data_IF_847773588399
#
_entry.id   IF_847773588399
#
_cell.length_a   1.000
_cell.length_b   1.000
_cell.length_c   1.000
_cell.angle_alpha   90.00
_cell.angle_beta   90.00
_cell.angle_gamma   90.00
#
_symmetry.space_group_name_H-M   'P 1'
#
loop_
_entity.id
_entity.type
_entity.pdbx_description
1 polymer ?
#
# COMPACT_ATOMS: atom_id res chain seq x y z
N UNK A 1 -11.06 4.09 -11.54
CA UNK A 1 -10.63 4.50 -10.22
C UNK A 1 -10.71 5.88 -9.78
N UNK A 2 -9.96 6.71 -10.74
CA UNK A 2 -10.14 8.25 -9.99
C UNK A 2 -11.42 8.62 -10.22
N UNK A 3 -12.06 8.59 -10.78
CA UNK A 3 -13.55 8.80 -10.46
C UNK A 3 -14.35 8.34 -10.05
N UNK A 4 -14.16 6.92 -9.43
CA UNK A 4 -14.30 6.29 -8.04
C UNK A 4 -14.16 6.93 -6.90
N UNK A 5 -12.58 7.34 -7.04
CA UNK A 5 -12.35 8.39 -5.89
C UNK A 5 -12.61 9.60 -5.50
N UNK A 6 -12.98 10.35 -6.65
CA UNK A 6 -13.30 11.68 -6.04
C UNK A 6 -14.81 11.43 -5.84
N UNK A 7 -15.69 10.72 -6.35
CA UNK A 7 -17.24 10.26 -5.72
C UNK A 7 -16.93 10.01 -4.10
N UNK A 8 -16.46 8.52 -3.61
CA UNK A 8 -15.84 8.41 -2.53
C UNK A 8 -15.97 9.65 -1.68
N UNK A 9 -15.13 10.43 -1.93
CA UNK A 9 -14.56 11.88 -1.41
C UNK A 9 -15.68 13.22 -1.35
N UNK A 10 -16.05 12.96 -2.56
CA UNK A 10 -17.48 13.82 -2.23
C UNK A 10 -18.64 12.98 -1.31
N UNK A 11 -19.03 11.84 -1.52
CA UNK A 11 -20.02 11.69 -0.55
C UNK A 11 -19.86 10.51 0.87
N UNK A 12 -17.98 10.33 0.66
CA UNK A 12 -18.44 9.20 2.15
C UNK A 12 -18.53 8.18 1.83
N UNK A 13 -19.24 7.37 0.59
CA UNK A 13 -19.81 5.93 -0.20
C UNK A 13 -19.10 6.01 -1.20
N UNK A 14 -19.33 4.06 -1.21
CA UNK A 14 -18.73 3.52 -2.48
C UNK A 14 -19.60 3.46 -3.19
N UNK A 15 -19.29 3.75 -4.22
CA UNK A 15 -20.61 3.64 -5.73
C UNK A 15 -21.65 2.39 -5.57
N UNK A 16 -22.32 2.89 -6.05
CA UNK A 16 -23.78 1.24 -5.11
C UNK A 16 -23.44 0.41 -6.45
N UNK A 17 -22.95 0.65 -7.39
CA UNK A 17 -22.27 -0.48 -8.87
C UNK A 17 -21.26 -1.12 -8.55
N UNK A 18 -20.53 -1.17 -7.30
CA UNK A 18 -19.03 -1.46 -7.54
C UNK A 18 -19.17 -2.84 -6.45
N UNK A 19 -18.84 -4.04 -7.73
CA UNK A 19 -18.48 -5.37 -6.81
C UNK A 19 -17.58 -5.86 -6.65
N UNK A 20 -16.82 -5.99 -5.64
CA UNK A 20 -15.41 -6.65 -5.51
C UNK A 20 -15.85 -8.11 -5.84
N UNK A 21 -14.96 -8.45 -7.09
CA UNK A 21 -14.70 -9.94 -7.72
C UNK A 21 -13.53 -10.64 -7.08
N UNK A 22 -12.33 -9.89 -5.62
CA UNK A 22 -11.61 -10.15 -5.56
C UNK A 22 -11.55 -10.86 -4.01
N UNK A 23 -12.84 -10.87 -3.36
CA UNK A 23 -12.88 -10.86 -1.98
C UNK A 23 -13.16 -12.55 -1.68
N UNK A 24 -13.24 -13.07 -2.91
CA UNK A 24 -13.21 -14.73 -2.75
C UNK A 24 -11.83 -15.50 -3.30
N UNK A 25 -10.93 -14.62 -3.54
CA UNK A 25 -9.82 -15.21 -3.80
C UNK A 25 -8.81 -15.65 -2.64
N UNK A 26 -9.32 -16.37 -1.77
CA UNK A 26 -8.47 -16.71 -0.34
C UNK A 26 -7.56 -17.88 -1.26
N UNK A 27 -6.77 -17.21 -1.30
CA UNK A 27 -5.03 -18.01 -1.51
C UNK A 27 -4.15 -18.13 0.06
N UNK A 28 -4.33 -18.80 0.51
CA UNK A 28 -3.14 -19.02 2.27
C UNK A 28 -4.05 -18.82 3.14
N UNK A 29 -2.93 -19.26 4.47
CA UNK A 29 -3.31 -18.95 5.67
C UNK A 29 -3.07 -17.57 6.15
N UNK A 30 -3.98 -17.23 7.10
CA UNK A 30 -3.63 -15.87 7.50
C UNK A 30 -1.98 -15.81 8.38
N UNK A 31 -2.00 -14.59 7.94
CA UNK A 31 -0.37 -14.64 8.84
C UNK A 31 -0.32 -14.13 9.90
N UNK A 32 -1.47 -13.69 10.57
CA UNK A 32 -1.36 -12.38 11.10
C UNK A 32 -1.85 -13.36 12.80
N UNK A 33 -1.42 -13.24 14.30
CA UNK A 33 -1.91 -13.74 15.41
C UNK A 33 -3.55 -13.21 15.93
N UNK A 34 -4.04 -13.54 16.67
CA UNK A 34 -5.03 -12.94 17.36
C UNK A 34 -4.29 -12.16 18.18
N UNK A 35 -3.39 -12.00 18.61
CA UNK A 35 -2.69 -10.93 19.72
C UNK A 35 -2.41 -9.47 19.04
N UNK A 36 -1.91 -9.99 17.47
CA UNK A 36 -1.49 -9.15 16.95
C UNK A 36 -2.63 -8.17 16.50
N UNK A 37 -3.83 -8.63 16.03
CA UNK A 37 -4.73 -8.26 15.25
C UNK A 37 -5.71 -7.43 17.05
N UNK A 38 -5.15 -7.79 18.07
CA UNK A 38 -6.04 -6.92 19.27
C UNK A 38 -4.94 -5.72 19.51
N UNK A 39 -3.81 -6.07 19.69
CA UNK A 39 -3.00 -5.20 19.81
C UNK A 39 -3.16 -3.87 18.82
N UNK A 40 -3.38 -4.10 17.25
CA UNK A 40 -3.09 -3.06 16.28
C UNK A 40 -4.96 -2.45 16.72
N UNK A 41 -5.76 -3.50 17.13
CA UNK A 41 -7.14 -2.63 17.32
C UNK A 41 -6.80 -1.88 19.07
N UNK A 42 -6.02 -2.04 19.69
CA UNK A 42 -6.06 -0.95 20.84
C UNK A 42 -5.32 -0.10 20.29
N UNK A 43 -4.46 0.69 19.50
CA UNK A 43 -3.33 1.52 18.75
C UNK A 43 -4.74 2.28 17.73
N UNK A 44 -5.59 2.14 17.26
CA UNK A 44 -6.64 2.26 16.38
C UNK A 44 -7.60 2.96 17.28
N UNK A 45 -8.15 2.32 18.28
CA UNK A 45 -8.92 2.90 19.37
C UNK A 45 -8.18 4.20 20.22
N UNK A 46 -7.55 3.83 20.65
CA UNK A 46 -6.48 4.75 21.13
C UNK A 46 -6.25 6.14 20.22
N UNK A 47 -6.09 6.34 19.13
CA UNK A 47 -5.74 7.14 18.23
C UNK A 47 -7.37 7.91 18.03
N UNK A 48 -8.36 7.88 18.37
CA UNK A 48 -9.72 8.15 18.08
C UNK A 48 -9.58 8.66 16.83
N UNK A 49 -8.98 8.68 15.69
CA UNK A 49 -8.77 9.08 14.70
C UNK A 49 -10.31 8.23 13.67
N UNK A 50 -11.04 7.13 14.06
CA UNK A 50 -11.83 6.88 13.39
C UNK A 50 -13.46 7.66 13.79
N UNK A 51 -13.06 8.29 15.37
CA UNK A 51 -14.76 9.19 15.67
C UNK A 51 -14.10 10.53 14.23
N UNK A 52 -13.62 11.01 13.65
CA UNK A 52 -13.28 12.19 13.29
C UNK A 52 -13.14 11.90 11.73
N UNK A 53 -12.37 10.38 11.20
CA UNK A 53 -12.84 10.07 9.58
C UNK A 53 -13.28 8.90 9.57
N UNK A 54 -13.61 8.68 8.21
CA UNK A 54 -13.57 7.78 7.11
C UNK A 54 -13.06 7.17 6.67
N UNK A 55 -12.42 6.08 6.83
CA UNK A 55 -10.61 5.57 6.40
C UNK A 55 -11.77 4.31 5.05
N UNK A 56 -10.78 4.46 3.85
CA UNK A 56 -10.97 3.75 2.88
C UNK A 56 -9.62 3.82 2.26
N UNK A 57 -9.14 2.18 2.13
CA UNK A 57 -8.16 1.57 2.12
C UNK A 57 -8.28 1.67 0.06
N UNK A 58 -6.93 2.11 -0.11
CA UNK A 58 -7.11 1.78 -1.87
C UNK A 58 -5.74 0.43 -1.71
N UNK A 59 -5.46 0.24 -2.05
CA UNK A 59 -4.74 -1.70 -2.27
C UNK A 59 -4.17 -1.67 -3.55
N UNK A 60 -3.23 -1.56 -4.02
CA UNK A 60 -2.87 -1.77 -5.39
C UNK A 60 -0.94 -1.88 -5.56
N UNK A 61 -0.70 -2.16 -6.95
CA UNK A 61 1.00 -2.11 -6.86
C UNK A 61 1.68 -1.09 -7.93
N UNK A 62 0.00 -0.94 -8.33
CA UNK A 62 0.69 0.45 -9.55
C UNK A 62 -0.05 1.78 -9.02
N UNK A 63 -0.62 1.71 -8.10
CA UNK A 63 -0.91 3.24 -7.31
C UNK A 63 -0.03 4.48 -7.58
N UNK A 64 1.59 4.03 -7.67
CA UNK A 64 2.43 5.16 -7.72
C UNK A 64 2.99 5.25 -8.86
N UNK A 65 2.80 4.43 -9.32
CA UNK A 65 3.20 4.58 -10.85
C UNK A 65 3.61 5.68 -11.23
N UNK A 66 5.28 5.96 -12.43
CA UNK A 66 4.95 7.28 -12.85
C UNK A 66 4.08 7.46 -13.74
N UNK A 67 3.56 9.05 -13.48
CA UNK A 67 2.66 9.84 -14.47
C UNK A 67 1.48 8.88 -13.59
N UNK A 68 1.20 8.42 -12.44
CA UNK A 68 -0.04 8.03 -11.76
C UNK A 68 -1.08 9.12 -11.78
N UNK A 69 -2.30 8.62 -12.55
CA UNK A 69 -3.47 10.12 -12.12
C UNK A 69 -4.34 10.01 -10.89
N UNK A 70 -3.92 8.71 -10.35
CA UNK A 70 -4.47 8.65 -8.89
C UNK A 70 -3.90 9.18 -8.01
N UNK A 71 -2.72 9.00 -7.97
CA UNK A 71 -1.26 8.82 -6.61
C UNK A 71 -2.06 10.59 -6.06
N UNK A 72 -2.24 12.01 -6.74
CA UNK A 72 -2.30 12.92 -5.71
C UNK A 72 -4.48 12.91 -5.24
N UNK A 73 -4.65 11.71 -5.44
CA UNK A 73 -6.22 11.73 -4.99
C UNK A 73 -6.19 11.38 -3.43
N UNK A 74 -5.34 10.69 -2.73
CA UNK A 74 -4.82 10.21 -1.53
C UNK A 74 -4.81 11.09 -0.23
N UNK A 75 -5.14 10.99 0.80
CA UNK A 75 -5.21 11.92 1.44
C UNK A 75 -3.94 11.63 2.02
N UNK A 76 -3.66 10.50 2.81
CA UNK A 76 -2.20 9.90 3.22
C UNK A 76 -1.59 8.54 2.01
N UNK A 77 -0.76 8.76 2.23
CA UNK A 77 0.18 7.47 0.92
C UNK A 77 1.28 6.68 1.43
N UNK A 78 1.04 5.63 1.53
CA UNK A 78 2.00 4.22 1.95
C UNK A 78 2.40 3.72 0.71
N UNK A 79 3.88 3.46 0.71
CA UNK A 79 4.34 2.76 -0.04
C UNK A 79 5.25 1.09 0.85
N UNK A 80 4.99 0.51 0.50
CA UNK A 80 5.58 -0.86 1.28
C UNK A 80 6.46 -1.37 0.17
N UNK A 81 7.71 -2.00 0.77
CA UNK A 81 8.96 -1.90 0.00
C UNK A 81 9.50 -3.07 0.98
N UNK A 82 10.22 -4.25 0.27
CA UNK A 82 11.60 -5.00 0.36
C UNK A 82 12.23 -5.03 -0.63
N UNK A 83 13.59 -6.10 -0.50
CA UNK A 83 14.29 -6.06 -1.04
C UNK A 83 14.30 -7.02 -2.32
N UNK A 84 15.28 -7.06 -3.38
CA UNK A 84 14.77 -7.92 -4.19
C UNK A 84 14.80 -9.28 -4.16
N UNK A 85 15.91 -9.62 -3.12
CA UNK A 85 15.54 -11.32 -2.36
C UNK A 85 13.98 -11.92 -1.39
N UNK A 86 13.92 -10.83 -0.85
CA UNK A 86 12.54 -11.09 0.18
C UNK A 86 11.46 -11.00 -1.29
N UNK A 87 11.58 -10.27 -1.87
CA UNK A 87 10.54 -10.22 -2.96
C UNK A 87 10.47 -11.38 -4.11
N UNK A 88 11.56 -11.58 -4.72
CA UNK A 88 11.53 -13.34 -4.86
C UNK A 88 11.50 -14.18 -4.37
N UNK A 89 11.65 -14.90 -3.30
CA UNK A 89 11.65 -15.39 -2.65
C UNK A 89 9.68 -15.26 -2.53
N UNK A 90 9.41 -14.41 -1.93
CA UNK A 90 7.68 -14.44 -1.62
C UNK A 90 7.20 -14.87 -3.15
N UNK A 91 7.39 -13.74 -3.88
CA UNK A 91 6.93 -14.30 -5.49
C UNK A 91 6.87 -15.90 -6.06
N UNK A 92 8.17 -16.26 -6.17
CA UNK A 92 8.57 -17.46 -6.38
C UNK A 92 7.55 -19.08 -5.10
N UNK A 93 7.57 -18.28 -4.15
CA UNK A 93 6.36 -19.30 -2.99
C UNK A 93 5.24 -19.32 -3.37
N UNK A 94 4.60 -18.09 -4.17
CA UNK A 94 2.81 -18.17 -4.70
C UNK A 94 2.49 -19.84 -5.30
N UNK A 95 1.86 -20.15 -4.74
CA UNK A 95 1.19 -20.98 -5.89
C UNK A 95 0.66 -21.17 -7.00
N UNK A 96 0.42 -19.61 -7.56
CA UNK A 96 0.01 -18.82 -8.72
C UNK A 96 -1.21 -18.13 -7.93
N UNK A 97 -1.56 -17.37 -9.65
CA UNK A 97 -2.72 -16.47 -9.38
C UNK A 97 -4.13 -17.26 -10.33
N UNK A 98 -5.35 -17.12 -9.73
CA UNK A 98 -6.54 -17.09 -10.12
C UNK A 98 -6.05 -16.22 -11.12
N UNK A 99 -6.86 -15.86 -12.29
CA UNK A 99 -7.12 -15.21 -13.51
C UNK A 99 -8.63 -15.66 -13.91
N UNK A 100 -8.70 -14.25 -14.72
CA UNK A 100 -10.31 -14.57 -15.61
C UNK A 100 -9.97 -15.74 -16.47
N UNK A 101 -8.76 -15.87 -17.15
CA UNK A 101 -8.56 -17.12 -18.03
C UNK A 101 -7.98 -18.37 -17.54
N UNK A 102 -7.61 -18.37 -16.34
CA UNK A 102 -8.07 -19.36 -15.42
C UNK A 102 -6.54 -19.50 -14.39
N UNK A 103 -5.80 -20.64 -14.24
CA UNK A 103 -5.04 -20.32 -13.05
C UNK A 103 -3.53 -20.01 -13.99
N UNK A 104 -2.80 -19.00 -13.57
CA UNK A 104 -1.68 -18.41 -14.17
C UNK A 104 -0.23 -18.92 -13.12
N UNK A 105 0.52 -19.82 -13.03
CA UNK A 105 1.95 -19.62 -12.36
C UNK A 105 2.95 -19.17 -13.41
N UNK A 106 3.94 -18.22 -12.56
CA UNK A 106 4.39 -17.38 -13.41
C UNK A 106 5.87 -18.73 -13.88
N UNK A 107 6.29 -18.32 -14.93
CA UNK A 107 7.67 -19.11 -15.61
C UNK A 107 8.23 -19.16 -15.15
N UNK A 108 9.42 -20.19 -15.13
CA UNK A 108 10.98 -20.19 -14.68
C UNK A 108 11.28 -18.53 -15.14
N UNK A 109 12.18 -18.01 -14.44
CA UNK A 109 13.02 -16.27 -14.47
C UNK A 109 11.80 -15.14 -15.00
N UNK A 110 10.96 -15.67 -14.75
CA UNK A 110 9.49 -14.41 -14.83
C UNK A 110 9.79 -13.57 -14.03
N UNK A 111 10.19 -13.46 -12.72
CA UNK A 111 10.37 -12.50 -11.44
C UNK A 111 11.87 -11.67 -12.00
N UNK A 112 12.93 -12.21 -12.64
CA UNK A 112 13.83 -11.65 -13.36
C UNK A 112 13.46 -11.03 -14.22
N UNK A 113 13.49 -11.48 -15.06
CA UNK A 113 13.44 -11.32 -16.92
C UNK A 113 11.70 -10.07 -16.84
N UNK A 114 10.88 -10.44 -15.85
CA UNK A 114 9.58 -9.21 -16.26
C UNK A 114 9.17 -8.43 -14.98
N UNK A 115 8.88 -9.36 -13.93
CA UNK A 115 8.47 -8.47 -12.69
C UNK A 115 9.46 -7.74 -11.65
N UNK A 116 10.60 -7.87 -12.08
CA UNK A 116 11.11 -6.94 -11.37
C UNK A 116 11.82 -5.24 -11.81
N UNK A 117 12.07 -5.44 -13.28
CA UNK A 117 12.54 -4.65 -14.20
C UNK A 117 11.18 -3.68 -14.58
N UNK A 118 10.08 -4.45 -14.43
CA UNK A 118 8.70 -3.89 -14.29
C UNK A 118 8.64 -3.35 -12.92
N UNK A 119 9.26 -3.23 -11.81
CA UNK A 119 9.19 -2.81 -10.65
C UNK A 119 10.21 -1.44 -10.40
N UNK A 120 10.73 -1.62 -10.95
CA UNK A 120 12.28 -0.77 -11.44
C UNK A 120 11.55 0.81 -11.77
N UNK A 121 11.45 -0.07 -13.31
CA UNK A 121 10.23 0.97 -14.77
C UNK A 121 9.63 1.68 -13.75
N UNK A 122 8.62 1.39 -13.45
CA UNK A 122 7.65 2.17 -13.02
C UNK A 122 7.54 2.55 -11.40
N UNK A 123 8.91 2.36 -10.73
CA UNK A 123 8.92 2.97 -9.27
C UNK A 123 10.08 4.18 -8.87
N UNK A 124 10.79 3.74 -9.56
CA UNK A 124 12.37 4.73 -9.62
C UNK A 124 12.71 6.01 -9.33
N UNK A 125 11.35 6.63 -9.66
CA UNK A 125 11.23 8.11 -9.19
C UNK A 125 10.65 8.24 -8.31
N UNK A 126 10.33 7.65 -7.32
CA UNK A 126 9.91 7.52 -6.04
C UNK A 126 11.13 7.92 -4.88
N UNK A 127 12.39 7.06 -5.48
CA UNK A 127 13.28 7.16 -4.59
C UNK A 127 14.77 8.08 -5.13
N UNK A 128 15.61 8.21 -3.79
CA UNK A 128 16.32 8.94 -4.32
C UNK A 128 17.56 8.52 -5.50
N UNK A 129 17.74 9.38 -5.90
CA UNK A 129 18.72 8.91 -7.11
C UNK A 129 18.31 8.02 -8.42
N UNK A 130 16.62 7.53 -8.15
CA UNK A 130 16.37 6.89 -8.99
C UNK A 130 16.67 5.07 -9.04
N UNK A 131 17.30 4.92 -7.24
CA UNK A 131 17.05 3.69 -6.64
C UNK A 131 16.26 2.94 -5.74
N UNK A 132 15.77 2.48 -6.41
CA UNK A 132 14.49 1.44 -5.87
C UNK A 132 15.06 0.80 -4.78
N UNK A 133 16.29 0.37 -4.45
CA UNK A 133 17.17 0.06 -3.24
C UNK A 133 17.42 1.38 -1.87
N UNK A 134 17.27 2.70 -2.59
CA UNK A 134 17.35 3.59 -1.33
C UNK A 134 16.49 3.79 -0.42
N UNK A 135 17.52 3.86 0.86
CA UNK A 135 16.81 4.15 2.21
C UNK A 135 15.78 5.65 2.60
N UNK A 136 16.10 6.59 0.77
CA UNK A 136 15.47 7.52 1.18
C UNK A 136 14.34 8.03 -0.36
N UNK A 137 13.05 8.03 -0.03
CA UNK A 137 12.43 8.62 -1.11
C UNK A 137 12.91 9.91 -2.01
N UNK A 138 12.44 10.37 -3.10
CA UNK A 138 13.02 11.65 -3.68
C UNK A 138 12.03 12.64 -3.03
N UNK A 139 12.73 13.55 -3.88
CA UNK A 139 11.61 14.93 -3.49
C UNK A 139 10.24 15.16 -3.59
N UNK A 140 10.01 14.80 -4.60
CA UNK A 140 8.94 14.35 -5.39
C UNK A 140 7.88 13.69 -4.60
N UNK A 141 8.20 12.55 -4.65
CA UNK A 141 7.65 11.44 -3.38
C UNK A 141 7.60 12.23 -1.63
N UNK A 142 8.49 13.13 -1.39
CA UNK A 142 8.28 13.73 -0.12
C UNK A 142 7.23 14.42 -0.35
N UNK A 143 7.07 15.32 -1.68
CA UNK A 143 6.24 16.22 -1.48
C UNK A 143 4.81 15.71 -1.93
N UNK A 144 4.71 14.52 -2.13
CA UNK A 144 3.26 13.60 -2.09
C UNK A 144 2.91 13.53 -1.03
N UNK A 145 3.17 13.63 0.14
CA UNK A 145 3.46 13.19 1.13
C UNK A 145 3.78 11.31 1.34
N UNK A 146 3.88 10.92 0.60
CA UNK A 146 4.16 9.53 0.46
C UNK A 146 5.11 8.87 1.44
N UNK A 147 4.74 8.28 2.56
CA UNK A 147 5.65 7.70 3.65
C UNK A 147 5.92 6.08 2.93
N UNK A 148 6.98 6.10 3.45
CA UNK A 148 7.74 4.42 3.57
C UNK A 148 8.66 3.79 4.56
N UNK A 149 8.22 2.84 5.39
CA UNK A 149 8.79 2.04 6.18
C UNK A 149 10.33 2.27 6.05
N UNK A 150 10.89 1.76 6.94
CA UNK A 150 12.68 1.51 7.05
C UNK A 150 12.71 0.07 6.81
N UNK A 151 14.06 -0.27 5.99
CA UNK A 151 14.35 -1.33 5.61
C UNK A 151 14.15 -2.45 6.74
N UNK A 152 14.75 -2.67 8.05
CA UNK A 152 14.43 -2.94 9.31
C UNK A 152 13.18 -3.33 9.54
N UNK A 153 11.78 -2.63 8.91
CA UNK A 153 10.48 -2.91 9.53
C UNK A 153 9.90 -3.62 8.47
N UNK A 154 9.97 -5.14 8.71
CA UNK A 154 9.86 -5.99 7.62
C UNK A 154 8.56 -6.60 8.38
N UNK A 155 8.22 -6.67 9.83
CA UNK A 155 7.36 -7.66 9.75
C UNK A 155 6.14 -7.19 10.00
N UNK A 156 4.86 -7.49 9.90
CA UNK A 156 3.63 -7.35 9.57
C UNK A 156 2.97 -6.29 10.46
N UNK A 157 3.13 -6.72 12.03
CA UNK A 157 3.09 -6.36 12.80
C UNK A 157 3.33 -4.70 13.36
N UNK A 158 4.56 -4.84 12.67
CA UNK A 158 5.91 -3.47 13.13
C UNK A 158 5.44 -2.63 11.57
N UNK A 159 4.81 -2.82 10.57
CA UNK A 159 4.29 -1.94 9.69
C UNK A 159 2.99 -1.82 10.16
N UNK A 160 2.24 -2.39 10.91
CA UNK A 160 0.88 -1.79 10.97
C UNK A 160 0.77 -1.02 11.62
N UNK A 161 1.79 -1.09 13.55
CA UNK A 161 2.11 -0.15 13.82
C UNK A 161 2.48 1.09 13.41
N UNK A 162 3.30 1.25 12.62
CA UNK A 162 4.27 2.63 11.58
C UNK A 162 3.03 3.01 10.94
N UNK A 163 2.48 2.63 10.32
CA UNK A 163 1.12 2.97 9.62
C UNK A 163 -0.22 3.91 10.92
N UNK A 164 0.05 3.07 11.29
CA UNK A 164 -1.49 4.00 12.82
C UNK A 164 -0.05 5.10 12.96
N UNK A 165 1.05 4.94 13.30
CA UNK A 165 1.78 6.16 13.73
C UNK A 165 1.41 7.53 12.56
N UNK A 166 1.94 7.08 11.17
CA UNK A 166 2.09 7.58 10.31
C UNK A 166 0.78 8.44 10.23
N UNK A 167 -0.45 8.31 10.10
CA UNK A 167 -2.04 8.45 10.33
C UNK A 167 -2.38 9.33 11.02
N UNK A 168 -1.56 9.10 12.20
CA UNK A 168 -1.62 10.17 13.58
C UNK A 168 -1.12 11.32 13.28
N UNK A 169 0.09 11.45 12.91
CA UNK A 169 0.88 12.50 12.70
C UNK A 169 0.26 12.98 11.24
N UNK A 170 0.18 12.61 10.23
CA UNK A 170 -0.42 13.19 9.19
C UNK A 170 -1.87 13.84 9.53
N UNK A 171 -2.85 13.06 10.15
CA UNK A 171 -4.47 13.45 10.47
C UNK A 171 -4.41 14.85 11.19
N UNK A 172 -3.21 14.95 11.98
CA UNK A 172 -3.08 15.96 13.16
C UNK A 172 -2.39 17.09 13.32
N UNK A 173 -1.76 17.07 12.11
CA UNK A 173 -0.92 18.18 11.81
C UNK A 173 -1.55 19.14 10.44
N UNK A 174 -2.90 18.45 10.01
CA UNK A 174 -3.78 19.58 9.41
C UNK A 174 -5.21 20.23 10.20
N UNK A 175 -4.90 19.68 11.53
CA UNK A 175 -5.44 20.02 12.55
C UNK A 175 -5.19 21.75 13.00
N UNK A 176 -4.02 22.15 13.03
CA UNK A 176 -3.07 23.38 13.00
C UNK A 176 -3.28 24.26 12.30
N UNK A 177 -3.92 23.97 10.81
CA UNK A 177 -3.89 25.44 9.57
C UNK A 177 -5.00 25.82 8.98
N UNK A 178 -6.34 25.15 10.00
CA UNK A 178 -7.32 25.89 9.97
C UNK A 178 -7.71 27.06 11.13
N UNK A 179 -6.70 27.24 12.13
CA UNK A 179 -7.18 27.88 13.37
C UNK A 179 -6.52 29.24 12.97
#
# INVERSE_FOLDING_TARGET
MAEVLDDIHQTGETPGKYISKEEKNKIGPDHVSKEQLEKARELVIASKLTDKYRFVFVDGIMLYHDNSPVARKFDVRFFLRASYEELKKRREARAGYVTIDGFWQDPPGYFEDIVWPSYVQYHKHLFANDDVESDSLSTDAVDLDLHMPGQDVTAMPDILTWAINVLRESLTSDSLSDS
#
